data_IF_735673359999
#
_entry.id   IF_735673359999
#
_cell.length_a   1.000
_cell.length_b   1.000
_cell.length_c   1.000
_cell.angle_alpha   90.00
_cell.angle_beta   90.00
_cell.angle_gamma   90.00
#
_symmetry.space_group_name_H-M   'P 1'
#
loop_
_entity.id
_entity.type
_entity.pdbx_description
1 polymer ?
#
# COMPACT_ATOMS: atom_id res chain seq x y z
N UNK A 1 20.04 -6.40 -11.40
CA UNK A 1 18.60 -6.22 -11.58
C UNK A 1 17.82 -6.71 -11.08
N UNK A 2 17.08 -5.50 -10.63
CA UNK A 2 15.55 -6.13 -9.78
C UNK A 2 14.60 -6.72 -10.45
N UNK A 3 14.08 -7.30 -9.54
CA UNK A 3 12.84 -8.08 -10.66
C UNK A 3 11.74 -7.14 -10.56
N UNK A 4 11.53 -7.43 -11.66
CA UNK A 4 10.07 -6.34 -12.05
C UNK A 4 8.61 -6.54 -11.12
N UNK A 5 8.17 -5.72 -10.44
CA UNK A 5 7.49 -5.39 -9.26
C UNK A 5 6.11 -5.84 -9.63
N UNK A 6 5.51 -6.23 -8.65
CA UNK A 6 4.67 -7.44 -8.93
C UNK A 6 3.19 -6.48 -9.52
N UNK A 7 2.22 -6.45 -10.63
CA UNK A 7 1.39 -6.21 -11.05
C UNK A 7 0.40 -5.96 -9.38
N UNK A 8 0.55 -7.00 -8.39
CA UNK A 8 -0.39 -6.48 -7.36
C UNK A 8 0.18 -6.94 -6.33
N UNK A 9 0.09 -6.28 -4.91
CA UNK A 9 0.91 -6.18 -3.89
C UNK A 9 0.01 -6.39 -2.53
N UNK A 10 -0.10 -7.52 -1.67
CA UNK A 10 -0.87 -7.25 -0.39
C UNK A 10 0.29 -6.48 0.39
N UNK A 11 -0.94 -5.09 1.10
CA UNK A 11 -0.19 -4.61 1.81
C UNK A 11 -0.71 -4.65 3.34
N UNK A 12 0.00 -4.96 4.75
CA UNK A 12 -0.92 -4.95 5.91
C UNK A 12 -0.35 -3.66 5.74
N UNK A 13 -1.50 -3.37 7.07
CA UNK A 13 -1.56 -2.14 7.28
C UNK A 13 -2.29 -2.46 8.91
N UNK A 14 -0.98 -1.26 9.85
CA UNK A 14 -1.65 -1.54 11.10
C UNK A 14 -2.46 -0.17 11.66
N UNK A 15 -3.03 0.21 12.45
CA UNK A 15 -3.21 1.23 13.34
C UNK A 15 -2.37 1.02 14.67
N UNK A 16 -1.54 2.07 14.94
CA UNK A 16 -0.81 1.86 16.32
C UNK A 16 -0.50 3.31 17.09
N UNK A 17 -1.62 3.79 18.30
CA UNK A 17 -1.52 5.05 18.37
C UNK A 17 -2.47 5.98 17.43
N UNK A 18 -1.53 7.10 17.29
CA UNK A 18 -1.75 8.42 16.74
C UNK A 18 -1.49 7.98 15.15
N UNK A 19 -1.17 6.78 14.34
CA UNK A 19 -0.93 6.64 13.54
C UNK A 19 -0.85 4.89 12.26
N UNK A 20 -1.26 5.38 11.46
CA UNK A 20 -0.88 3.74 10.71
C UNK A 20 0.43 3.67 9.77
N UNK A 21 0.72 2.82 10.02
CA UNK A 21 1.87 1.82 9.46
C UNK A 21 1.72 0.48 8.52
N UNK A 22 2.15 0.93 7.36
CA UNK A 22 1.88 -0.20 5.91
C UNK A 22 2.77 -0.66 5.84
N UNK A 23 2.72 -1.95 5.95
CA UNK A 23 4.21 -2.99 5.16
C UNK A 23 3.61 -3.81 4.27
N UNK A 24 4.92 -4.00 3.27
CA UNK A 24 4.91 -5.13 2.47
C UNK A 24 6.24 -5.47 1.66
N UNK A 25 6.37 -6.58 1.25
CA UNK A 25 7.73 -6.83 0.62
C UNK A 25 8.84 -6.87 1.42
N UNK A 26 8.96 -6.83 2.74
CA UNK A 26 10.10 -6.19 3.38
C UNK A 26 10.11 -4.13 3.51
N UNK A 27 9.15 -3.58 2.94
CA UNK A 27 9.34 -2.06 3.31
C UNK A 27 8.52 -1.52 4.05
N UNK A 28 8.22 -0.70 4.59
CA UNK A 28 7.40 -0.40 5.56
C UNK A 28 7.45 1.19 5.47
N UNK A 29 5.89 1.70 5.80
CA UNK A 29 5.64 3.04 5.98
C UNK A 29 4.97 3.73 6.82
N UNK A 30 4.54 4.86 7.15
CA UNK A 30 3.88 5.11 8.29
C UNK A 30 2.81 6.48 7.84
N UNK A 31 2.15 6.74 8.36
CA UNK A 31 0.63 8.07 8.06
C UNK A 31 0.38 8.03 9.07
N UNK A 32 0.02 9.58 9.79
CA UNK A 32 -0.53 10.07 10.97
C UNK A 32 -2.14 10.18 10.40
N UNK A 33 -2.56 10.51 9.69
CA UNK A 33 -3.47 11.50 9.30
C UNK A 33 -4.76 10.32 8.40
N UNK A 34 -3.88 9.23 7.95
CA UNK A 34 -4.90 8.29 7.05
C UNK A 34 -4.34 7.00 6.27
N UNK A 35 -5.02 6.08 6.34
CA UNK A 35 -4.59 4.27 6.02
C UNK A 35 -4.35 5.01 4.52
N UNK A 36 -5.16 5.03 3.64
CA UNK A 36 -4.44 4.98 2.38
C UNK A 36 -3.99 5.36 2.04
N UNK A 37 -3.45 7.00 2.28
CA UNK A 37 -2.00 7.37 2.38
C UNK A 37 -0.89 6.63 3.16
N UNK A 38 -0.80 6.23 3.73
CA UNK A 38 -0.24 4.84 4.16
C UNK A 38 0.42 4.22 2.97
N UNK A 39 -0.64 3.72 2.85
CA UNK A 39 -0.09 2.84 1.51
C UNK A 39 0.33 3.65 0.48
N UNK A 40 -0.21 4.90 -0.17
CA UNK A 40 0.18 5.00 -1.13
C UNK A 40 1.84 5.27 -1.38
N UNK A 41 2.28 5.94 0.33
CA UNK A 41 3.55 6.27 0.82
C UNK A 41 4.49 5.15 0.16
N UNK A 42 3.85 3.91 0.58
CA UNK A 42 4.30 2.68 1.03
C UNK A 42 4.45 2.09 -0.76
N UNK A 43 3.73 2.21 -1.51
CA UNK A 43 3.36 2.27 -3.18
C UNK A 43 4.50 2.56 -4.02
N UNK A 44 4.44 3.93 -3.72
CA UNK A 44 6.08 5.26 -3.82
C UNK A 44 6.91 4.70 -3.51
N UNK A 45 7.48 4.21 -2.40
CA UNK A 45 8.59 3.81 -2.00
C UNK A 45 9.07 2.41 -2.39
N UNK A 46 8.10 1.47 -2.64
CA UNK A 46 8.27 -0.04 -3.36
C UNK A 46 9.16 0.48 -5.13
N UNK A 47 8.10 1.39 -5.49
CA UNK A 47 8.82 1.96 -7.47
C UNK A 47 7.61 2.07 -8.07
N UNK A 48 6.07 1.41 -7.15
CA UNK A 48 4.97 1.52 -7.91
C UNK A 48 4.80 3.36 -8.70
N UNK A 49 3.62 2.66 -9.93
CA UNK A 49 3.14 4.54 -10.12
C UNK A 49 2.43 5.10 -9.48
N UNK A 50 2.61 6.46 -8.93
CA UNK A 50 1.37 7.51 -8.95
C UNK A 50 0.02 6.82 -8.88
N UNK A 51 -0.15 6.58 -10.14
CA UNK A 51 -1.44 6.31 -10.75
C UNK A 51 -1.63 4.91 -10.44
N UNK A 52 -1.15 4.09 -9.35
CA UNK A 52 -1.41 2.70 -8.80
C UNK A 52 -2.47 2.79 -7.99
N UNK A 53 -3.79 1.75 -8.31
CA UNK A 53 -4.98 2.18 -7.14
C UNK A 53 -4.40 1.66 -5.81
N UNK A 54 -5.04 1.77 -5.27
CA UNK A 54 -4.95 1.40 -3.71
C UNK A 54 -6.32 0.99 -3.08
N UNK A 55 -6.65 -0.11 -2.70
CA UNK A 55 -8.18 -0.92 -2.08
C UNK A 55 -7.59 -1.37 -1.20
N UNK A 56 -8.87 -1.12 -0.41
CA UNK A 56 -8.65 -1.90 1.38
C UNK A 56 -9.19 -3.10 0.77
N UNK A 57 -8.93 -4.25 1.01
CA UNK A 57 -9.45 -5.54 0.38
C UNK A 57 -10.23 -5.92 2.19
N UNK A 58 -10.18 -5.92 3.45
CA UNK A 58 -10.42 -6.45 4.30
C UNK A 58 -10.04 -5.38 5.43
N UNK A 59 -11.29 -5.46 6.56
CA UNK A 59 -10.73 -4.94 7.78
C UNK A 59 -10.24 -6.37 8.83
N UNK A 60 -9.71 -6.44 9.32
CA UNK A 60 -9.26 -7.45 9.97
C UNK A 60 -9.79 -7.03 11.88
N UNK A 61 -10.02 -5.88 11.82
CA UNK A 61 -10.39 -5.29 13.20
C UNK A 61 -9.17 -4.99 14.23
N UNK A 62 -9.22 -4.58 15.44
CA UNK A 62 -7.98 -4.14 16.06
C UNK A 62 -7.13 -2.95 15.40
N UNK A 63 -7.64 -2.11 14.81
CA UNK A 63 -6.91 -0.92 13.75
C UNK A 63 -5.99 -2.09 12.79
N UNK A 64 -6.37 -2.96 12.45
CA UNK A 64 -5.18 -3.76 10.76
C UNK A 64 -6.55 -4.02 10.33
N UNK A 65 -5.86 -3.52 9.13
CA UNK A 65 -6.40 -3.91 7.79
C UNK A 65 -5.64 -4.64 6.59
N UNK A 66 -6.27 -4.90 5.53
CA UNK A 66 -5.41 -5.54 4.67
C UNK A 66 -5.75 -4.84 3.14
N UNK A 67 -4.98 -3.95 2.61
CA UNK A 67 -4.96 -3.27 1.57
C UNK A 67 -4.11 -4.11 0.34
N UNK A 68 -4.53 -4.10 -0.83
CA UNK A 68 -3.84 -4.28 -2.37
C UNK A 68 -3.29 -2.97 -3.07
N UNK A 69 -2.22 -2.91 -3.09
CA UNK A 69 -2.03 -1.86 -4.96
C UNK A 69 -2.07 -2.45 -5.95
N UNK A 70 -2.15 -1.97 -6.93
CA UNK A 70 -2.70 -2.21 -7.94
C UNK A 70 -2.09 -1.50 -9.25
N UNK A 71 -1.23 -2.01 -9.79
CA UNK A 71 -0.55 -1.55 -11.07
C UNK A 71 -1.34 -1.56 -11.97
N UNK A 72 -2.48 -1.09 -12.46
CA UNK A 72 -3.37 -0.94 -13.69
C UNK A 72 -2.13 -0.34 -14.66
N UNK A 73 -1.71 -1.06 -15.72
CA UNK A 73 -1.04 -0.21 -16.95
C UNK A 73 -2.41 0.85 -17.73
N UNK A 74 -2.29 1.90 -17.37
CA UNK A 74 -3.72 2.42 -18.04
C UNK A 74 -2.96 2.41 -19.44
N UNK A 75 -3.69 1.69 -20.70
CA UNK A 75 -3.20 1.84 -21.72
C UNK A 75 -3.51 3.05 -22.44
N UNK A 76 -2.50 3.98 -22.41
CA UNK A 76 -2.51 4.89 -23.23
C UNK A 76 -3.48 4.99 -24.65
N UNK A 77 -4.66 5.45 -24.51
CA UNK A 77 -5.56 5.33 -25.51
C UNK A 77 -5.57 7.06 -26.42
#
# INVERSE_FOLDING_TARGET
>A
MSAPLPRELEVRLRSSGEGHKASASGKTSSCTWSDAEAVRRLAAKLGYRPSADVVRLEDLGGGRSRWKIVDVEVGGA
#
